data_IF_853801091253
#
_entry.id   IF_853801091253
#
_cell.length_a   1.000
_cell.length_b   1.000
_cell.length_c   1.000
_cell.angle_alpha   90.00
_cell.angle_beta   90.00
_cell.angle_gamma   90.00
#
_symmetry.space_group_name_H-M   'P 1'
#
loop_
_entity.id
_entity.type
_entity.pdbx_description
1 polymer ?
#
# COMPACT_ATOMS: atom_id res chain seq x y z
N UNK A 1 31.37 -7.66 -50.93
CA UNK A 1 29.96 -7.14 -50.57
C UNK A 1 29.37 -8.21 -50.36
N UNK A 2 28.54 -8.43 -49.11
CA UNK A 2 27.68 -9.74 -49.17
C UNK A 2 26.66 -8.35 -48.42
N UNK A 3 25.56 -8.50 -49.60
CA UNK A 3 24.44 -7.56 -48.40
C UNK A 3 23.65 -8.35 -47.38
N UNK A 4 23.31 -7.36 -46.01
CA UNK A 4 23.01 -7.97 -44.83
C UNK A 4 21.40 -8.79 -45.44
N UNK A 5 22.02 -10.01 -44.31
CA UNK A 5 20.59 -10.71 -44.65
C UNK A 5 19.48 -10.13 -43.57
N UNK A 6 18.38 -10.09 -44.49
CA UNK A 6 16.71 -9.49 -44.10
C UNK A 6 16.41 -9.91 -42.94
N UNK A 7 16.29 -9.37 -41.55
CA UNK A 7 16.18 -9.68 -40.10
C UNK A 7 14.20 -9.76 -40.30
N UNK A 8 13.74 -10.51 -39.27
CA UNK A 8 12.57 -10.53 -39.07
C UNK A 8 11.84 -9.30 -39.05
N UNK A 9 12.16 -8.27 -38.50
CA UNK A 9 11.79 -7.12 -38.73
C UNK A 9 11.87 -6.71 -40.00
N UNK A 10 12.31 -6.51 -40.69
CA UNK A 10 12.45 -6.16 -41.97
C UNK A 10 11.06 -7.12 -42.49
N UNK A 11 11.23 -7.77 -42.46
CA UNK A 11 10.21 -8.74 -43.26
C UNK A 11 8.50 -8.15 -42.22
N UNK A 12 8.70 -7.78 -40.93
CA UNK A 12 7.57 -7.15 -40.39
C UNK A 12 7.17 -5.58 -41.27
N UNK A 13 8.19 -4.79 -41.37
CA UNK A 13 8.17 -3.42 -41.79
C UNK A 13 7.72 -3.65 -43.32
N UNK A 14 8.25 -4.47 -43.88
CA UNK A 14 7.45 -4.75 -45.22
C UNK A 14 5.93 -4.92 -45.73
N UNK A 15 5.80 -6.04 -44.69
CA UNK A 15 4.43 -6.48 -44.70
C UNK A 15 3.35 -5.25 -44.30
N UNK A 16 3.80 -4.34 -43.02
CA UNK A 16 2.96 -3.20 -42.38
C UNK A 16 3.23 -1.95 -43.56
N UNK A 17 3.96 -1.86 -44.71
CA UNK A 17 4.56 -1.21 -45.84
C UNK A 17 5.05 0.18 -45.26
N UNK A 18 5.87 -0.53 -44.01
CA UNK A 18 6.18 0.63 -43.26
C UNK A 18 4.92 1.95 -42.26
N UNK A 19 3.71 1.04 -42.41
CA UNK A 19 2.78 1.79 -41.70
C UNK A 19 2.92 0.98 -39.98
N UNK A 20 2.24 1.50 -39.34
CA UNK A 20 2.10 1.13 -38.01
C UNK A 20 1.20 1.72 -37.11
N UNK A 21 -0.01 1.21 -37.02
CA UNK A 21 -1.54 1.21 -36.69
C UNK A 21 -1.36 2.04 -35.46
N UNK A 22 -0.64 2.24 -34.64
CA UNK A 22 -0.08 3.04 -33.29
C UNK A 22 0.44 3.98 -33.53
N UNK A 23 1.04 4.80 -34.93
CA UNK A 23 1.41 5.69 -35.20
C UNK A 23 0.11 6.06 -35.87
N UNK A 24 -0.34 5.60 -37.22
CA UNK A 24 -1.23 6.29 -37.85
C UNK A 24 -2.69 6.98 -36.87
N UNK A 25 -3.05 6.27 -35.95
CA UNK A 25 -4.09 6.63 -34.46
C UNK A 25 -4.09 7.65 -33.92
N UNK A 26 -2.43 8.06 -33.70
CA UNK A 26 -2.02 9.48 -33.12
C UNK A 26 -2.29 10.38 -33.35
N UNK A 27 -2.87 11.26 -34.45
CA UNK A 27 -3.56 12.57 -35.50
C UNK A 27 -4.27 12.34 -34.62
N UNK A 28 -5.25 11.43 -35.20
CA UNK A 28 -7.03 10.98 -34.71
C UNK A 28 -7.01 11.58 -33.35
N UNK A 29 -6.44 10.43 -32.39
CA UNK A 29 -6.00 10.73 -31.20
C UNK A 29 -5.90 11.79 -30.53
N UNK A 30 -5.20 12.45 -31.34
CA UNK A 30 -4.75 14.01 -30.97
C UNK A 30 -5.73 15.12 -30.98
N UNK A 31 -6.72 15.26 -32.50
CA UNK A 31 -7.74 16.12 -32.74
C UNK A 31 -8.68 15.05 -31.82
N UNK A 32 -9.04 14.31 -31.41
CA UNK A 32 -10.03 13.73 -30.46
C UNK A 32 -9.97 14.57 -29.06
N UNK A 33 -8.66 14.33 -28.29
CA UNK A 33 -8.06 14.79 -27.16
C UNK A 33 -8.30 16.74 -27.71
N UNK A 34 -7.58 17.13 -28.56
CA UNK A 34 -8.39 18.71 -28.70
C UNK A 34 -9.47 18.94 -28.68
N UNK A 35 -10.73 18.44 -28.94
CA UNK A 35 -11.80 18.40 -29.02
C UNK A 35 -12.33 18.00 -27.73
N UNK A 36 -11.85 17.53 -26.92
CA UNK A 36 -12.64 17.03 -25.66
C UNK A 36 -12.08 18.66 -24.90
N UNK A 37 -13.68 19.14 -24.50
CA UNK A 37 -13.54 20.25 -23.59
C UNK A 37 -13.26 20.28 -22.14
N UNK A 38 -11.58 21.36 -22.00
CA UNK A 38 -11.31 21.72 -20.98
C UNK A 38 -12.09 21.99 -19.52
N UNK A 39 -11.77 21.06 -18.58
CA UNK A 39 -12.65 21.68 -17.61
C UNK A 39 -12.80 22.56 -17.88
N UNK A 40 -13.56 23.98 -17.15
CA UNK A 40 -13.18 25.02 -16.47
C UNK A 40 -12.89 25.04 -15.22
N UNK A 41 -11.77 26.24 -14.72
CA UNK A 41 -11.63 26.08 -13.33
C UNK A 41 -11.84 25.88 -12.32
N UNK A 42 -13.72 26.75 -12.55
CA UNK A 42 -14.24 26.69 -11.34
C UNK A 42 -14.78 25.19 -11.31
N UNK A 43 -15.25 24.19 -12.22
CA UNK A 43 -15.78 22.83 -12.43
C UNK A 43 -14.11 22.34 -11.05
N UNK A 44 -12.95 22.34 -11.62
CA UNK A 44 -12.20 21.83 -11.28
C UNK A 44 -12.02 22.22 -9.77
N UNK A 45 -11.92 23.72 -9.24
CA UNK A 45 -12.10 24.32 -7.95
C UNK A 45 -13.17 23.37 -7.22
N UNK A 46 -14.65 23.16 -7.80
CA UNK A 46 -15.88 22.44 -7.32
C UNK A 46 -15.00 21.11 -6.67
N UNK A 47 -14.96 20.45 -7.43
CA UNK A 47 -14.61 18.61 -7.42
C UNK A 47 -13.42 18.64 -6.36
N UNK A 48 -12.77 19.60 -6.57
CA UNK A 48 -11.02 19.29 -5.53
C UNK A 48 -11.54 19.40 -4.18
N UNK A 49 -12.58 20.64 -4.06
CA UNK A 49 -13.82 21.04 -2.76
C UNK A 49 -14.15 19.72 -2.02
N UNK A 50 -14.64 19.24 -2.57
CA UNK A 50 -15.53 18.41 -3.02
C UNK A 50 -14.52 16.42 -2.23
N UNK A 51 -13.59 16.66 -3.08
CA UNK A 51 -12.62 15.37 -2.93
C UNK A 51 -12.12 15.88 -1.06
N UNK A 52 -11.54 16.95 -0.91
CA UNK A 52 -10.56 17.39 0.11
C UNK A 52 -11.95 17.29 1.04
N UNK A 53 -13.06 17.44 1.22
CA UNK A 53 -14.44 17.16 2.19
C UNK A 53 -14.72 15.58 2.62
N UNK A 54 -14.26 14.80 1.04
CA UNK A 54 -13.98 13.50 1.70
C UNK A 54 -13.22 12.77 2.40
N UNK A 55 -11.71 13.56 2.14
CA UNK A 55 -10.63 13.06 2.21
C UNK A 55 -10.24 13.35 4.10
N UNK A 56 -10.85 14.68 4.45
CA UNK A 56 -11.19 15.10 5.97
C UNK A 56 -11.77 14.06 6.52
N UNK A 57 -13.08 13.39 6.24
CA UNK A 57 -13.94 12.99 6.67
C UNK A 57 -12.80 11.41 7.19
N UNK A 58 -12.89 10.94 6.29
CA UNK A 58 -11.94 9.66 6.17
C UNK A 58 -10.64 9.78 7.18
N UNK A 59 -9.81 11.00 6.99
CA UNK A 59 -9.01 11.42 8.28
C UNK A 59 -9.66 11.46 9.59
N UNK A 60 -10.63 12.14 9.94
CA UNK A 60 -10.61 11.74 10.98
C UNK A 60 -11.88 10.64 11.32
N UNK A 61 -12.22 10.06 10.56
CA UNK A 61 -12.85 8.51 11.21
C UNK A 61 -11.65 7.21 11.25
N UNK A 62 -10.26 7.35 10.46
CA UNK A 62 -8.96 6.68 10.99
C UNK A 62 -8.55 7.77 12.00
N UNK A 63 -8.24 8.44 12.34
CA UNK A 63 -7.86 9.30 13.62
C UNK A 63 -8.19 8.22 14.91
N UNK A 64 -9.98 8.57 14.57
CA UNK A 64 -10.84 7.91 16.03
C UNK A 64 -10.07 6.46 16.17
N UNK A 65 -10.28 5.82 15.19
CA UNK A 65 -9.66 4.22 15.42
C UNK A 65 -8.63 4.01 15.38
N UNK A 66 -7.45 5.07 15.07
CA UNK A 66 -5.98 4.57 15.59
C UNK A 66 -6.13 4.84 17.47
N UNK A 67 -6.74 6.03 17.98
CA UNK A 67 -7.09 5.92 18.96
C UNK A 67 -7.61 4.49 20.08
N UNK A 68 -8.57 3.91 19.61
CA UNK A 68 -9.21 2.51 20.28
C UNK A 68 -8.14 1.44 20.04
N UNK A 69 -7.24 1.58 18.69
CA UNK A 69 -6.20 0.47 18.67
C UNK A 69 -4.45 0.83 19.32
N UNK A 70 -4.45 1.80 20.11
CA UNK A 70 -3.03 2.31 20.90
C UNK A 70 -3.59 1.72 22.07
N UNK A 71 -4.92 2.33 22.70
CA UNK A 71 -5.60 1.75 24.00
C UNK A 71 -5.12 0.58 24.38
N UNK A 72 -5.64 -0.47 22.95
CA UNK A 72 -5.89 -2.11 23.08
C UNK A 72 -4.71 -2.21 23.42
N UNK A 73 -3.13 -2.03 22.74
CA UNK A 73 -2.01 -2.16 22.42
C UNK A 73 -1.46 -1.98 23.69
N UNK A 74 -1.78 -0.87 24.59
CA UNK A 74 -1.12 -0.66 25.82
C UNK A 74 -1.55 -1.71 27.22
N UNK A 75 -3.19 -2.07 26.63
CA UNK A 75 -3.90 -2.79 27.57
C UNK A 75 -3.05 -4.51 27.83
N UNK A 76 -2.99 -4.48 26.31
CA UNK A 76 -2.19 -6.03 26.00
C UNK A 76 -1.01 -5.82 26.54
N UNK A 77 -0.45 -4.94 26.56
CA UNK A 77 0.90 -4.72 26.76
C UNK A 77 1.00 -5.06 28.78
N UNK A 78 0.51 -4.35 28.84
CA UNK A 78 -0.17 -4.70 30.81
C UNK A 78 -0.14 -5.68 31.13
N UNK A 79 -1.07 -6.45 30.44
CA UNK A 79 -1.76 -7.95 30.63
C UNK A 79 -0.23 -8.90 30.69
N UNK A 80 0.54 -8.86 29.27
CA UNK A 80 2.13 -9.67 29.01
C UNK A 80 2.55 -9.26 30.33
N UNK A 81 3.06 -8.04 30.44
CA UNK A 81 4.15 -7.64 31.86
C UNK A 81 3.57 -8.47 33.01
N UNK A 82 2.03 -8.62 33.29
CA UNK A 82 1.58 -8.80 34.43
C UNK A 82 1.69 -10.13 34.05
N UNK A 83 1.28 -11.06 33.35
CA UNK A 83 1.80 -12.68 33.05
C UNK A 83 3.17 -12.88 33.57
N UNK A 84 4.26 -12.14 32.51
CA UNK A 84 5.64 -12.09 32.57
C UNK A 84 5.93 -12.46 34.19
N UNK A 85 5.83 -11.04 35.34
CA UNK A 85 5.56 -11.26 36.71
C UNK A 85 4.88 -12.49 37.13
N UNK A 86 3.88 -12.93 36.84
CA UNK A 86 3.90 -13.85 37.95
C UNK A 86 4.44 -15.06 37.36
N UNK A 87 5.15 -15.35 36.14
CA UNK A 87 5.42 -16.86 35.90
C UNK A 87 7.15 -16.58 36.87
N UNK A 88 7.23 -15.75 36.70
CA UNK A 88 8.82 -15.28 37.04
C UNK A 88 8.63 -15.38 39.03
N UNK A 89 7.32 -15.18 39.36
CA UNK A 89 7.00 -15.33 40.82
C UNK A 89 6.53 -16.66 41.04
N UNK A 90 5.89 -17.49 40.32
CA UNK A 90 5.51 -18.98 40.72
C UNK A 90 7.09 -19.55 40.12
N UNK A 91 7.96 -19.23 39.36
CA UNK A 91 9.57 -19.89 39.29
C UNK A 91 10.20 -19.54 40.65
N UNK A 92 9.86 -18.86 40.92
CA UNK A 92 10.79 -18.85 42.07
C UNK A 92 10.28 -19.36 43.31
N UNK A 93 9.17 -19.24 43.24
CA UNK A 93 8.43 -20.20 44.36
C UNK A 93 8.49 -21.34 44.39
N UNK A 94 8.25 -21.70 43.16
CA UNK A 94 8.55 -23.26 43.21
C UNK A 94 10.28 -23.54 43.32
N UNK A 95 11.08 -22.65 42.85
CA UNK A 95 12.55 -23.38 43.31
C UNK A 95 12.67 -22.94 44.40
N UNK A 96 12.50 -22.48 46.12
CA UNK A 96 12.77 -22.26 46.91
C UNK A 96 11.88 -23.21 47.70
N UNK A 97 10.74 -24.02 46.96
CA UNK A 97 9.84 -25.59 47.43
C UNK A 97 10.85 -26.29 47.64
N UNK A 98 11.54 -26.80 46.34
CA UNK A 98 12.13 -27.44 46.19
C UNK A 98 13.51 -27.63 46.90
N UNK A 99 14.37 -26.27 47.17
CA UNK A 99 15.58 -26.31 48.20
C UNK A 99 15.13 -26.76 49.67
N UNK A 100 13.63 -26.34 49.87
CA UNK A 100 13.59 -26.59 51.57
C UNK A 100 12.75 -28.40 51.53
N UNK A 101 12.66 -28.80 50.38
CA UNK A 101 12.94 -30.38 50.63
C UNK A 101 14.50 -31.16 50.64
N UNK A 102 15.23 -30.39 49.89
CA UNK A 102 16.59 -30.97 49.51
C UNK A 102 17.26 -30.47 51.14
N UNK A 103 16.94 -29.22 51.67
CA UNK A 103 17.44 -29.22 53.64
C UNK A 103 16.86 -30.49 54.33
N UNK A 104 15.82 -31.38 54.01
CA UNK A 104 15.24 -31.83 55.24
C UNK A 104 15.87 -33.26 55.12
N UNK A 105 16.22 -33.37 54.08
CA UNK A 105 16.95 -34.91 53.58
C UNK A 105 18.41 -35.38 54.15
#
# INVERSE_FOLDING_TARGET
>A
DTSPALTAVDTEIARNQGSSVAIEAVPERMQAAKKMPTPSLTHIIEQKTWENGQLRQELAYQQKKYGASMYLLEEVRLVVDSLQQALLNFQKLNTECEDDIDERR
#
